data_IF_067084579961
#
_entry.id   IF_067084579961
#
_cell.length_a   1.000
_cell.length_b   1.000
_cell.length_c   1.000
_cell.angle_alpha   90.00
_cell.angle_beta   90.00
_cell.angle_gamma   90.00
#
_symmetry.space_group_name_H-M   'P 1'
#
loop_
_entity.id
_entity.type
_entity.pdbx_description
1 polymer ?
#
# COMPACT_ATOMS: atom_id res chain seq x y z
N UNK A 1 -13.23 28.83 21.24
CA UNK A 1 -13.80 30.10 19.63
C UNK A 1 -13.99 29.14 18.38
N UNK A 2 -12.80 28.05 17.77
CA UNK A 2 -13.00 27.38 17.00
C UNK A 2 -13.65 26.03 16.67
N UNK A 3 -14.41 25.85 17.60
CA UNK A 3 -15.45 25.01 17.52
C UNK A 3 -16.71 25.08 16.61
N UNK A 4 -16.96 26.73 17.18
CA UNK A 4 -17.95 27.76 16.99
C UNK A 4 -18.36 27.51 15.30
N UNK A 5 -17.53 27.73 14.63
CA UNK A 5 -17.01 27.64 13.04
C UNK A 5 -16.96 26.81 12.51
N UNK A 6 -17.20 25.17 13.25
CA UNK A 6 -17.31 24.22 12.34
C UNK A 6 -19.07 23.91 12.33
N UNK A 7 -19.33 24.13 13.54
CA UNK A 7 -20.86 23.65 13.42
C UNK A 7 -21.82 24.82 12.41
N UNK A 8 -21.45 26.00 11.99
CA UNK A 8 -21.99 26.97 11.36
C UNK A 8 -21.24 26.56 9.48
N UNK A 9 -20.43 25.55 8.99
CA UNK A 9 -20.28 25.50 8.36
C UNK A 9 -20.86 24.11 8.03
N UNK A 10 -20.88 23.47 8.65
CA UNK A 10 -21.85 21.87 8.38
C UNK A 10 -22.62 22.06 8.32
N UNK A 11 -23.60 22.57 9.47
CA UNK A 11 -25.48 23.21 9.53
C UNK A 11 -25.67 24.00 8.26
N UNK A 12 -24.79 25.46 7.71
CA UNK A 12 -25.18 25.34 6.46
C UNK A 12 -24.93 24.71 4.87
N UNK A 13 -24.25 23.53 4.89
CA UNK A 13 -23.83 22.87 3.83
C UNK A 13 -25.30 21.36 4.20
N UNK A 14 -25.50 21.24 5.28
CA UNK A 14 -26.61 20.15 5.70
C UNK A 14 -28.26 20.88 6.12
N UNK A 15 -28.17 22.19 5.38
CA UNK A 15 -29.55 22.80 5.80
C UNK A 15 -30.28 23.21 4.47
N UNK A 16 -29.07 22.98 3.09
CA UNK A 16 -29.20 23.19 2.08
C UNK A 16 -30.37 22.55 1.41
N UNK A 17 -31.52 22.52 1.65
CA UNK A 17 -32.91 21.62 1.41
C UNK A 17 -32.68 21.43 -0.20
N UNK A 18 -32.39 20.15 -0.73
CA UNK A 18 -32.21 19.91 -1.98
C UNK A 18 -33.31 19.44 -2.42
N UNK A 19 -34.81 19.52 -1.79
CA UNK A 19 -35.64 19.09 -2.31
C UNK A 19 -36.51 20.01 -3.21
N UNK A 20 -36.01 21.03 -3.83
CA UNK A 20 -36.76 21.63 -4.69
C UNK A 20 -35.70 22.72 -6.15
N UNK A 21 -34.89 21.50 -6.15
CA UNK A 21 -33.89 22.16 -7.32
C UNK A 21 -33.66 21.34 -8.44
N UNK A 22 -33.66 20.95 -9.47
CA UNK A 22 -33.36 20.55 -10.74
C UNK A 22 -32.21 19.61 -10.70
N UNK A 23 -32.43 18.52 -11.02
CA UNK A 23 -31.67 16.85 -10.92
C UNK A 23 -30.16 17.45 -11.22
N UNK A 24 -29.52 18.10 -12.09
CA UNK A 24 -28.10 18.01 -12.37
C UNK A 24 -27.75 18.85 -11.08
N UNK A 25 -28.22 19.87 -10.32
CA UNK A 25 -27.16 20.82 -9.36
C UNK A 25 -27.54 19.96 -8.19
N UNK A 26 -28.25 18.95 -7.79
CA UNK A 26 -28.02 17.77 -7.10
C UNK A 26 -27.08 17.10 -6.85
N UNK A 27 -26.80 16.34 -7.96
CA UNK A 27 -25.40 15.54 -8.32
C UNK A 27 -24.37 16.43 -7.66
N UNK A 28 -23.54 17.64 -8.13
CA UNK A 28 -22.97 18.65 -7.76
C UNK A 28 -22.79 18.88 -5.92
N UNK A 29 -23.61 18.92 -5.39
CA UNK A 29 -23.97 19.53 -4.63
C UNK A 29 -23.61 18.22 -3.58
N UNK A 30 -23.87 17.00 -3.94
CA UNK A 30 -23.97 15.67 -3.36
C UNK A 30 -22.56 15.26 -3.70
N UNK A 31 -21.64 15.56 -4.37
CA UNK A 31 -20.17 15.18 -5.05
C UNK A 31 -19.07 16.30 -4.30
N UNK A 32 -19.85 17.51 -3.98
CA UNK A 32 -19.35 18.82 -3.00
C UNK A 32 -18.83 18.31 -1.72
N UNK A 33 -20.27 18.32 -1.03
CA UNK A 33 -20.71 17.45 0.14
C UNK A 33 -19.57 15.72 0.78
N UNK A 34 -19.31 15.06 -0.68
CA UNK A 34 -18.64 13.67 -0.14
C UNK A 34 -17.13 14.45 -0.18
N UNK A 35 -17.00 15.37 -1.30
CA UNK A 35 -15.15 16.02 -1.27
C UNK A 35 -15.09 16.43 -0.02
N UNK A 36 -15.91 17.73 0.80
CA UNK A 36 -15.70 17.92 2.11
C UNK A 36 -15.15 16.95 2.72
N UNK A 37 -16.02 16.39 3.61
CA UNK A 37 -16.14 15.41 4.36
C UNK A 37 -15.18 14.81 4.27
N UNK A 38 -14.55 13.90 3.04
CA UNK A 38 -12.88 13.29 2.97
C UNK A 38 -11.89 14.15 3.17
N UNK A 39 -12.19 15.23 2.68
CA UNK A 39 -11.08 16.58 2.98
C UNK A 39 -10.71 16.98 4.33
N UNK A 40 -12.03 17.02 5.28
CA UNK A 40 -12.01 17.08 6.42
C UNK A 40 -11.28 15.85 7.43
N UNK A 41 -11.66 14.74 7.02
CA UNK A 41 -10.76 13.49 7.38
C UNK A 41 -9.44 13.34 6.96
N UNK A 42 -9.10 14.05 5.78
CA UNK A 42 -7.69 13.92 5.35
C UNK A 42 -6.59 14.78 6.23
N UNK A 43 -7.49 16.02 6.41
CA UNK A 43 -7.04 17.45 7.42
C UNK A 43 -6.68 17.10 8.96
N UNK A 44 -7.61 15.80 9.59
CA UNK A 44 -7.23 15.51 10.83
C UNK A 44 -6.15 13.92 10.96
N UNK A 45 -5.87 13.79 9.90
CA UNK A 45 -4.15 13.36 10.39
C UNK A 45 -4.44 11.83 10.17
N UNK A 46 -5.74 11.66 10.66
CA UNK A 46 -5.64 9.75 11.18
C UNK A 46 -5.92 9.01 9.98
N UNK A 47 -6.08 9.68 8.61
CA UNK A 47 -5.62 9.04 7.51
C UNK A 47 -4.26 8.79 7.08
N UNK A 48 -3.56 9.79 7.81
CA UNK A 48 -1.74 9.41 7.31
C UNK A 48 -1.34 8.81 8.29
N UNK A 49 -1.86 8.62 9.59
CA UNK A 49 -1.62 7.13 10.71
C UNK A 49 -2.00 5.82 10.22
N UNK A 50 -2.94 5.89 9.63
CA UNK A 50 -4.05 4.31 9.35
C UNK A 50 -2.50 4.03 7.67
N UNK A 51 -2.46 4.98 6.86
CA UNK A 51 -2.01 4.27 5.73
C UNK A 51 -0.33 4.33 6.30
N UNK A 52 0.40 4.52 7.38
CA UNK A 52 1.52 4.40 8.13
C UNK A 52 1.17 3.33 8.74
N UNK A 53 0.20 2.92 9.56
CA UNK A 53 0.43 1.37 9.68
C UNK A 53 0.23 0.02 9.12
N UNK A 54 -0.27 0.78 8.17
CA UNK A 54 -0.70 -0.29 6.74
C UNK A 54 0.50 -0.62 6.20
N UNK A 55 1.98 0.13 5.66
CA UNK A 55 2.98 0.51 5.49
C UNK A 55 3.49 -0.41 6.66
N UNK A 56 3.63 -0.01 7.74
CA UNK A 56 4.55 -0.55 8.72
C UNK A 56 4.07 -2.27 9.27
N UNK A 57 2.81 -2.41 9.08
CA UNK A 57 2.29 -4.02 8.75
C UNK A 57 2.88 -4.84 7.51
N UNK A 58 2.70 -4.14 6.68
CA UNK A 58 3.49 -4.77 5.53
C UNK A 58 4.72 -5.04 6.09
N UNK A 59 5.85 -3.94 5.82
CA UNK A 59 6.80 -4.32 6.60
C UNK A 59 7.51 -5.46 7.24
N UNK A 60 6.39 -5.16 8.54
CA UNK A 60 6.96 -6.59 9.24
C UNK A 60 6.21 -7.80 9.29
N UNK A 61 5.12 -7.65 8.52
CA UNK A 61 4.69 -9.35 7.69
C UNK A 61 5.81 -9.82 6.53
N UNK A 62 6.41 -9.11 5.80
CA UNK A 62 7.45 -9.46 5.19
C UNK A 62 8.97 -10.11 5.77
N UNK A 63 8.49 -9.93 7.08
CA UNK A 63 10.21 -10.55 7.73
C UNK A 63 9.77 -12.24 7.86
N UNK A 64 8.63 -12.75 8.65
CA UNK A 64 7.74 -13.90 8.50
C UNK A 64 8.01 -15.18 7.39
N UNK A 65 7.91 -13.83 6.37
CA UNK A 65 7.22 -14.25 4.71
C UNK A 65 8.65 -14.92 4.03
N UNK A 66 9.69 -13.53 4.37
CA UNK A 66 10.94 -13.89 3.81
C UNK A 66 11.61 -15.47 4.45
N UNK A 67 11.42 -15.35 5.99
CA UNK A 67 12.20 -16.51 6.83
C UNK A 67 11.46 -17.95 6.56
N UNK A 68 10.76 -17.60 6.16
CA UNK A 68 9.69 -19.11 5.21
C UNK A 68 10.18 -19.17 4.17
N UNK A 69 10.40 -18.39 3.25
CA UNK A 69 11.20 -18.61 1.57
C UNK A 69 12.62 -18.84 1.93
N UNK A 70 13.11 -18.00 2.76
CA UNK A 70 14.51 -18.80 2.96
C UNK A 70 14.81 -20.09 3.54
N UNK A 71 13.76 -20.62 4.47
CA UNK A 71 13.78 -21.92 5.32
C UNK A 71 13.34 -23.10 3.54
N UNK A 72 12.58 -22.16 3.14
CA UNK A 72 12.46 -23.73 1.94
C UNK A 72 13.55 -23.31 0.86
N UNK A 73 14.19 -22.52 0.19
CA UNK A 73 14.95 -22.74 -0.15
C UNK A 73 16.16 -23.20 0.34
N UNK A 74 16.75 -23.55 1.62
CA UNK A 74 17.53 -24.30 2.02
C UNK A 74 16.88 -25.66 2.29
N UNK A 75 15.87 -25.69 2.24
CA UNK A 75 15.34 -27.25 2.67
C UNK A 75 15.25 -27.76 0.78
N UNK A 76 15.04 -27.09 -0.14
CA UNK A 76 15.38 -27.57 -1.33
C UNK A 76 16.65 -28.21 -1.66
N UNK A 77 17.92 -27.94 -1.25
CA UNK A 77 19.13 -28.42 -1.22
C UNK A 77 20.15 -27.29 -2.17
N UNK A 78 20.48 -26.09 -1.71
CA UNK A 78 20.74 -25.04 -2.79
C UNK A 78 21.93 -25.55 -3.86
N UNK A 79 22.94 -26.62 -3.27
CA UNK A 79 23.67 -27.10 -3.93
C UNK A 79 23.42 -27.76 -5.24
N UNK A 80 22.67 -28.98 -4.70
CA UNK A 80 21.46 -30.17 -5.13
C UNK A 80 20.97 -29.37 -6.60
N UNK A 81 20.47 -28.80 -5.87
CA UNK A 81 19.11 -28.36 -7.17
C UNK A 81 19.06 -26.66 -7.37
N UNK A 82 19.03 -25.71 -6.45
CA UNK A 82 18.91 -24.13 -6.74
C UNK A 82 19.96 -24.00 -7.44
N UNK A 83 21.34 -24.42 -7.26
CA UNK A 83 22.79 -23.46 -8.18
C UNK A 83 22.59 -24.08 -9.20
N UNK A 84 22.14 -25.36 -9.73
CA UNK A 84 21.83 -25.93 -11.28
C UNK A 84 20.73 -24.77 -11.95
N UNK A 85 20.02 -24.73 -11.51
CA UNK A 85 18.62 -24.17 -11.42
C UNK A 85 18.84 -22.40 -12.48
N UNK A 86 19.79 -22.03 -11.08
CA UNK A 86 20.28 -20.28 -11.31
C UNK A 86 20.64 -20.50 -12.65
N UNK A 87 21.78 -21.18 -12.63
CA UNK A 87 22.66 -21.58 -13.71
C UNK A 87 22.44 -21.76 -15.07
N UNK A 88 21.44 -22.75 -15.26
CA UNK A 88 20.53 -22.83 -16.44
C UNK A 88 20.04 -21.65 -16.91
N UNK A 89 18.90 -20.67 -15.97
CA UNK A 89 18.06 -19.81 -15.54
C UNK A 89 19.30 -18.40 -16.65
N UNK A 90 20.16 -18.20 -16.09
CA UNK A 90 20.70 -16.81 -16.03
C UNK A 90 22.28 -16.85 -16.90
N UNK A 91 22.40 -18.73 -17.45
CA UNK A 91 22.76 -18.71 -19.06
C UNK A 91 22.97 -18.06 -19.87
N UNK A 92 21.78 -17.44 -20.37
CA UNK A 92 21.70 -16.48 -21.33
C UNK A 92 22.36 -14.69 -20.95
N UNK A 93 22.26 -14.70 -20.32
CA UNK A 93 23.24 -14.01 -19.29
C UNK A 93 25.02 -13.80 -19.37
N UNK A 94 25.48 -14.73 -19.92
CA UNK A 94 26.39 -15.23 -20.10
C UNK A 94 27.15 -15.20 -18.75
N UNK A 95 28.86 -14.26 -19.22
CA UNK A 95 29.79 -14.53 -17.30
C UNK A 95 29.10 -13.65 -16.44
N UNK A 96 28.03 -12.73 -16.60
CA UNK A 96 27.11 -12.11 -15.27
C UNK A 96 26.29 -12.78 -15.25
N UNK A 97 25.43 -13.81 -15.60
CA UNK A 97 25.14 -15.21 -14.60
C UNK A 97 25.47 -15.94 -13.56
N UNK A 98 26.79 -16.32 -13.98
CA UNK A 98 27.61 -16.82 -12.92
C UNK A 98 27.73 -15.90 -11.60
N UNK A 99 28.18 -14.71 -11.85
CA UNK A 99 28.02 -13.72 -11.03
C UNK A 99 27.03 -13.63 -9.82
N UNK A 100 25.82 -13.06 -10.88
CA UNK A 100 24.58 -13.80 -9.92
C UNK A 100 24.10 -14.41 -9.31
N UNK A 101 24.38 -16.02 -9.57
CA UNK A 101 24.01 -17.28 -9.05
C UNK A 101 25.19 -17.54 -7.74
N UNK A 102 25.98 -17.10 -7.89
CA UNK A 102 27.09 -17.01 -6.91
C UNK A 102 26.43 -16.18 -5.53
N UNK A 103 26.18 -14.65 -6.17
CA UNK A 103 25.35 -13.63 -5.28
C UNK A 103 24.18 -13.99 -4.57
N UNK A 104 23.29 -14.69 -5.06
CA UNK A 104 21.86 -15.47 -4.69
C UNK A 104 22.35 -16.38 -4.03
N UNK A 105 23.35 -17.39 -4.01
CA UNK A 105 23.34 -18.99 -3.15
C UNK A 105 24.14 -18.25 -1.85
N UNK A 106 25.19 -17.19 -1.63
CA UNK A 106 25.42 -16.56 -0.75
C UNK A 106 24.46 -16.16 0.03
N UNK A 107 23.36 -15.47 -0.30
CA UNK A 107 22.06 -15.30 0.35
C UNK A 107 21.27 -16.43 1.79
N UNK A 108 21.19 -17.38 0.62
CA UNK A 108 20.32 -18.47 0.85
C UNK A 108 21.18 -19.54 2.03
N UNK A 109 22.85 -19.60 1.71
CA UNK A 109 23.72 -20.45 2.82
C UNK A 109 23.65 -19.77 4.15
#
# INVERSE_FOLDING_TARGET
MWERLHDIVIKRIWAADTSLIARPRRFIIESLRFAYLIAGDLLKGQLSLRAMSLVYTTMLSLVPLLAVTFSVLKGFGVHNQLEPLLSNVLAPLGPKGTEVTATIIGFVD
#
